data_IF_740838238606
#
_entry.id   IF_740838238606
#
_cell.length_a   1.000
_cell.length_b   1.000
_cell.length_c   1.000
_cell.angle_alpha   90.00
_cell.angle_beta   90.00
_cell.angle_gamma   90.00
#
_symmetry.space_group_name_H-M   'P 1'
#
loop_
_entity.id
_entity.type
_entity.pdbx_description
1 polymer ?
#
# COMPACT_ATOMS: atom_id res chain seq x y z
N UNK A 1 -15.47 8.53 -1.59
CA UNK A 1 -14.46 9.29 -1.22
C UNK A 1 -13.09 8.33 -0.56
N UNK A 2 -13.91 7.96 0.40
CA UNK A 2 -13.00 6.53 2.16
C UNK A 2 -12.23 5.46 0.93
N UNK A 3 -13.41 4.84 0.17
CA UNK A 3 -12.99 3.66 -0.74
C UNK A 3 -12.02 4.07 -1.57
N UNK A 4 -12.35 5.23 -2.03
CA UNK A 4 -11.14 5.62 -3.18
C UNK A 4 -9.78 5.76 -2.96
N UNK A 5 -9.70 6.71 -1.96
CA UNK A 5 -8.56 6.58 -0.76
C UNK A 5 -7.83 5.76 -0.05
N UNK A 6 -8.53 4.70 0.16
CA UNK A 6 -7.59 3.54 0.75
C UNK A 6 -7.08 2.45 -0.31
N UNK A 7 -8.28 2.49 -1.58
CA UNK A 7 -7.56 1.39 -2.63
C UNK A 7 -6.74 2.03 -3.29
N UNK A 8 -7.01 3.24 -4.03
CA UNK A 8 -5.90 4.16 -4.97
C UNK A 8 -4.63 4.41 -4.45
N UNK A 9 -4.63 4.89 -3.17
CA UNK A 9 -3.15 5.05 -2.57
C UNK A 9 -2.34 4.01 -2.13
N UNK A 10 -3.54 2.74 -1.84
CA UNK A 10 -3.21 2.04 -1.27
C UNK A 10 -2.36 1.14 -2.29
N UNK A 11 -3.09 0.88 -3.45
CA UNK A 11 -2.24 0.59 -4.79
C UNK A 11 -0.94 1.33 -5.20
N UNK A 12 -0.88 2.25 -5.29
CA UNK A 12 0.63 3.00 -5.63
C UNK A 12 1.32 3.00 -4.32
N UNK A 13 0.99 2.63 -3.14
CA UNK A 13 1.95 2.18 -1.84
C UNK A 13 2.12 0.79 -1.98
N UNK A 14 1.62 0.25 -1.24
CA UNK A 14 1.26 -1.71 -0.81
C UNK A 14 1.58 -1.62 -2.15
N UNK A 15 0.73 -1.55 -3.10
CA UNK A 15 0.20 -2.73 -4.25
C UNK A 15 1.71 -2.88 -5.01
N UNK A 16 2.88 -1.82 -5.31
CA UNK A 16 3.80 -2.13 -5.94
C UNK A 16 4.34 -3.20 -5.18
N UNK A 17 5.24 -3.35 -3.41
CA UNK A 17 5.10 -4.36 -2.78
C UNK A 17 4.98 -5.21 -3.29
N UNK A 18 3.39 -5.93 -3.28
CA UNK A 18 2.52 -6.81 -3.42
C UNK A 18 2.84 -7.39 -5.15
N UNK A 19 2.95 -6.38 -5.89
CA UNK A 19 3.59 -6.55 -7.28
C UNK A 19 4.24 -7.57 -7.40
N UNK A 20 6.28 -6.86 -6.60
CA UNK A 20 7.12 -7.29 -6.48
C UNK A 20 7.17 -8.46 -5.96
N UNK A 21 6.28 -8.73 -4.77
CA UNK A 21 5.93 -10.31 -4.22
C UNK A 21 5.55 -11.40 -5.34
N UNK A 22 4.35 -10.97 -5.79
CA UNK A 22 3.61 -11.78 -7.02
C UNK A 22 4.55 -11.86 -8.23
N UNK A 23 5.44 -11.16 -8.61
CA UNK A 23 6.12 -11.67 -9.83
C UNK A 23 7.48 -12.41 -9.32
N UNK A 24 7.81 -12.31 -8.25
CA UNK A 24 9.00 -13.53 -7.33
C UNK A 24 8.63 -14.63 -7.38
N UNK A 25 6.91 -14.25 -6.87
CA UNK A 25 6.65 -15.94 -6.02
C UNK A 25 5.93 -16.57 -7.36
N UNK A 26 5.53 -16.37 -8.29
CA UNK A 26 5.12 -16.74 -9.54
C UNK A 26 6.02 -17.28 -10.81
N UNK A 27 7.32 -16.52 -10.42
CA UNK A 27 8.27 -16.36 -11.06
C UNK A 27 8.17 -15.77 -12.72
N UNK A 28 7.22 -14.64 -12.62
CA UNK A 28 6.69 -14.16 -13.92
C UNK A 28 7.91 -13.23 -14.65
N UNK A 29 7.78 -13.34 -15.89
CA UNK A 29 8.50 -12.49 -16.32
C UNK A 29 7.46 -11.20 -16.89
N UNK A 30 8.36 -9.74 -16.78
CA UNK A 30 7.27 -8.83 -17.20
C UNK A 30 6.54 -8.20 -16.66
N UNK A 31 5.09 -7.63 -16.73
CA UNK A 31 4.04 -7.20 -16.40
C UNK A 31 2.85 -8.16 -16.78
N UNK A 32 2.78 -9.42 -17.30
CA UNK A 32 2.24 -10.22 -17.38
C UNK A 32 1.43 -10.53 -16.06
N UNK A 33 0.14 -10.26 -16.29
CA UNK A 33 0.01 -10.75 -14.71
C UNK A 33 -0.37 -9.93 -14.02
N UNK A 34 0.36 -8.86 -13.77
CA UNK A 34 0.52 -8.15 -13.04
C UNK A 34 0.00 -6.90 -13.24
N UNK A 35 -0.74 -6.36 -14.52
CA UNK A 35 -1.01 -4.67 -14.86
C UNK A 35 -1.90 -3.94 -14.12
N UNK A 36 -2.89 -4.84 -12.73
CA UNK A 36 -3.51 -4.40 -12.09
C UNK A 36 -2.91 -3.23 -11.40
N UNK A 37 -1.63 -3.78 -11.01
CA UNK A 37 -0.88 -2.69 -10.45
C UNK A 37 0.42 -1.85 -10.95
N UNK A 38 0.30 -1.75 -12.56
CA UNK A 38 0.60 -0.80 -13.75
C UNK A 38 -0.10 0.70 -13.76
N UNK A 39 0.56 1.60 -13.13
CA UNK A 39 -0.01 3.04 -13.55
C UNK A 39 0.43 3.76 -15.11
N UNK A 40 0.09 3.74 -15.69
CA UNK A 40 0.93 4.11 -17.10
C UNK A 40 1.03 5.55 -16.90
N UNK A 41 0.26 5.99 -16.80
CA UNK A 41 -0.43 7.71 -16.99
C UNK A 41 0.54 8.50 -15.45
N UNK A 42 0.80 7.47 -14.72
CA UNK A 42 1.47 8.11 -13.26
C UNK A 42 3.04 8.06 -13.45
N UNK A 43 3.84 8.97 -14.35
CA UNK A 43 5.40 8.84 -14.35
C UNK A 43 5.93 9.19 -12.85
N UNK A 44 5.61 9.75 -11.74
CA UNK A 44 5.88 9.99 -10.51
C UNK A 44 5.16 9.65 -9.65
N UNK A 45 5.12 8.65 -8.62
CA UNK A 45 4.18 8.14 -8.06
C UNK A 45 3.74 8.81 -6.62
N UNK A 46 5.75 9.34 -6.26
CA UNK A 46 5.78 9.96 -5.23
C UNK A 46 4.86 11.67 -4.98
N UNK A 47 5.19 12.08 -6.41
CA UNK A 47 4.73 13.53 -6.42
C UNK A 47 3.56 13.36 -7.01
N UNK A 48 2.77 11.97 -7.29
CA UNK A 48 1.47 12.14 -7.40
C UNK A 48 0.25 12.00 -5.86
N UNK A 49 0.89 11.29 -5.25
CA UNK A 49 0.37 11.02 -3.50
C UNK A 49 0.71 12.57 -3.27
N UNK A 50 1.50 13.28 -3.27
CA UNK A 50 1.34 14.47 -2.41
C UNK A 50 0.36 15.30 -3.16
N UNK A 51 0.10 15.42 -4.62
CA UNK A 51 -0.71 16.40 -5.07
C UNK A 51 -2.26 15.50 -4.40
N UNK A 52 -2.36 14.52 -4.60
CA UNK A 52 -3.64 13.49 -4.45
C UNK A 52 -3.70 14.05 -2.81
N UNK A 53 -3.12 13.91 -1.87
CA UNK A 53 -3.30 14.20 -0.48
C UNK A 53 -3.43 15.49 -0.28
N UNK A 54 -2.68 16.70 -1.18
CA UNK A 54 -2.73 18.16 -1.16
C UNK A 54 -4.73 18.16 -1.26
N UNK A 55 -4.86 17.85 -2.54
CA UNK A 55 -6.51 18.20 -2.96
C UNK A 55 -7.28 17.61 -2.43
N UNK A 56 -7.15 16.48 -1.38
CA UNK A 56 -8.56 16.27 -0.26
C UNK A 56 -8.41 17.05 0.87
N UNK A 57 -7.13 17.58 1.12
CA UNK A 57 -6.62 18.38 2.23
C UNK A 57 -8.20 19.68 1.60
N UNK A 58 -7.97 20.20 0.51
CA UNK A 58 -8.43 21.61 0.32
C UNK A 58 -9.91 21.26 -0.23
N UNK A 59 -10.12 20.28 0.28
CA UNK A 59 -11.92 20.39 -0.17
C UNK A 59 -12.78 20.90 0.71
N UNK A 60 -13.76 21.47 0.36
CA UNK A 60 -14.61 22.57 0.81
C UNK A 60 -16.14 21.48 1.50
N UNK A 61 -14.92 20.76 2.42
CA UNK A 61 -16.01 20.19 3.14
C UNK A 61 -16.33 20.33 4.70
N UNK A 62 -17.32 20.11 5.79
CA UNK A 62 -17.38 20.38 7.44
C UNK A 62 -16.84 19.51 7.53
N UNK A 63 -16.61 19.49 9.10
CA UNK A 63 -16.07 18.38 9.97
C UNK A 63 -16.61 17.04 9.61
N UNK A 64 -17.81 17.19 9.86
CA UNK A 64 -19.42 15.81 10.15
C UNK A 64 -18.92 15.25 8.89
N UNK A 65 -18.58 15.84 7.85
CA UNK A 65 -17.97 15.05 6.51
C UNK A 65 -16.87 14.52 6.28
N UNK A 66 -15.84 15.11 6.97
CA UNK A 66 -14.69 14.69 7.09
C UNK A 66 -14.58 13.72 7.91
N UNK A 67 -15.03 13.33 9.09
CA UNK A 67 -15.28 12.46 9.84
C UNK A 67 -15.89 11.51 9.07
N UNK A 68 -16.73 11.69 8.72
CA UNK A 68 -17.80 10.20 7.84
C UNK A 68 -16.37 9.47 7.24
N UNK A 69 -15.93 10.57 5.94
CA UNK A 69 -14.90 9.55 4.75
C UNK A 69 -13.70 9.11 6.11
N UNK A 70 -13.83 9.42 6.53
CA UNK A 70 -12.33 8.71 7.79
C UNK A 70 -12.80 7.54 8.14
N UNK A 71 -14.37 7.49 9.17
CA UNK A 71 -15.10 6.51 9.00
C UNK A 71 -14.76 4.85 8.06
N UNK A 72 -15.73 5.21 6.65
CA UNK A 72 -15.66 5.03 5.68
C UNK A 72 -14.60 4.09 5.18
N UNK A 73 -13.46 4.67 5.49
CA UNK A 73 -11.71 4.44 4.72
C UNK A 73 -11.65 3.39 5.99
N UNK A 74 -11.90 3.61 6.91
CA UNK A 74 -11.55 2.32 7.85
C UNK A 74 -12.40 1.27 7.83
N UNK A 75 -13.45 1.51 7.14
CA UNK A 75 -14.62 0.54 6.98
C UNK A 75 -13.78 -0.53 5.29
N UNK A 76 -13.49 0.32 4.64
CA UNK A 76 -12.75 -0.08 3.81
C UNK A 76 -11.77 -0.90 4.01
N UNK A 77 -10.90 -0.47 4.99
CA UNK A 77 -9.60 -1.26 5.15
C UNK A 77 -9.51 -2.30 6.14
N UNK A 78 -10.72 -2.42 6.95
CA UNK A 78 -11.55 -3.49 7.04
C UNK A 78 -11.73 -4.71 6.59
N UNK A 79 -12.97 -4.43 5.66
CA UNK A 79 -13.19 -5.07 4.23
C UNK A 79 -11.90 -5.81 3.75
N UNK A 80 -11.02 -5.05 3.42
CA UNK A 80 -9.63 -5.54 2.81
C UNK A 80 -9.01 -6.76 3.68
N UNK A 81 -8.93 -6.31 4.88
CA UNK A 81 -8.12 -7.02 5.99
C UNK A 81 -9.12 -8.50 6.24
N UNK A 82 -10.24 -8.75 6.10
CA UNK A 82 -11.06 -9.70 6.14
C UNK A 82 -10.69 -10.63 5.02
N UNK A 83 -10.89 -9.74 3.49
CA UNK A 83 -10.89 -10.58 2.43
C UNK A 83 -9.19 -11.49 2.74
N UNK A 84 -8.31 -10.66 3.21
CA UNK A 84 -6.95 -11.30 3.06
C UNK A 84 -7.13 -12.80 4.53
N UNK A 85 -8.09 -12.78 5.24
CA UNK A 85 -7.88 -13.38 6.35
C UNK A 85 -8.96 -14.51 5.56
N UNK A 86 -9.37 -14.37 4.37
CA UNK A 86 -10.21 -15.64 3.84
C UNK A 86 -8.97 -15.88 3.23
N UNK A 87 -8.31 -15.61 2.62
CA UNK A 87 -7.16 -16.45 1.86
C UNK A 87 -6.65 -17.53 2.78
N UNK A 88 -6.93 -18.90 2.36
CA UNK A 88 -6.20 -19.92 3.23
C UNK A 88 -4.46 -19.81 2.98
N UNK A 89 -3.61 -19.81 4.40
CA UNK A 89 -2.95 -20.32 4.33
C UNK A 89 -1.55 -19.84 4.01
N UNK A 90 -1.00 -20.69 3.19
CA UNK A 90 0.31 -20.07 2.58
C UNK A 90 0.62 -18.61 2.42
N UNK A 91 0.10 -17.95 1.66
CA UNK A 91 -0.47 -16.85 0.85
C UNK A 91 -0.21 -15.55 1.91
N UNK A 92 -0.80 -15.28 2.84
CA UNK A 92 -0.98 -14.70 4.21
C UNK A 92 0.59 -14.76 4.99
N UNK A 93 0.80 -15.59 5.14
CA UNK A 93 2.10 -16.30 5.41
C UNK A 93 3.51 -15.65 5.02
N UNK A 94 3.15 -15.92 3.75
CA UNK A 94 4.21 -15.31 2.38
C UNK A 94 4.73 -13.76 2.45
N UNK A 95 3.09 -12.69 2.75
CA UNK A 95 3.19 -11.59 2.77
C UNK A 95 3.57 -11.06 4.44
N UNK A 96 3.16 -12.04 5.11
CA UNK A 96 3.77 -11.65 6.62
C UNK A 96 5.06 -11.67 6.81
N UNK A 97 6.08 -12.70 6.05
CA UNK A 97 7.43 -13.08 6.46
C UNK A 97 8.24 -12.05 5.38
N UNK A 98 7.39 -11.47 4.10
CA UNK A 98 7.91 -10.14 3.35
C UNK A 98 7.97 -8.89 3.85
N UNK A 99 6.68 -8.67 4.31
CA UNK A 99 6.41 -7.34 5.42
C UNK A 99 7.85 -7.31 6.59
N UNK A 100 7.66 -8.31 7.35
CA UNK A 100 8.22 -8.44 8.74
C UNK A 100 9.83 -8.09 8.05
N UNK A 101 10.57 -9.28 7.26
CA UNK A 101 12.21 -9.09 6.59
C UNK A 101 12.09 -7.95 5.83
N UNK A 102 11.29 -7.06 5.49
CA UNK A 102 11.67 -5.97 5.23
C UNK A 102 11.33 -4.33 6.54
N UNK A 103 10.35 -4.96 7.36
CA UNK A 103 10.74 -3.36 8.66
C UNK A 103 11.81 -4.13 9.23
N UNK A 104 12.70 -5.54 9.29
CA UNK A 104 13.52 -5.49 9.98
C UNK A 104 15.19 -5.33 9.21
N UNK A 105 15.01 -5.41 8.20
CA UNK A 105 16.07 -4.91 7.19
C UNK A 105 16.42 -3.61 7.96
N UNK A 106 14.94 -2.29 7.92
CA UNK A 106 15.07 -1.07 7.80
C UNK A 106 15.60 -1.04 9.17
N UNK A 107 15.53 -1.89 10.28
CA UNK A 107 15.81 -1.27 11.50
C UNK A 107 17.24 -1.89 11.96
N UNK A 108 17.85 -2.82 11.17
CA UNK A 108 19.24 -3.17 10.93
C UNK A 108 20.34 -2.44 10.19
N UNK A 109 19.95 -1.22 9.30
CA UNK A 109 20.60 -0.46 8.24
C UNK A 109 20.79 0.79 9.72
N UNK A 110 19.97 1.09 10.47
CA UNK A 110 19.98 2.11 11.24
C UNK A 110 20.81 2.32 12.40
N UNK A 111 21.49 0.40 13.13
CA UNK A 111 21.90 0.04 14.19
C UNK A 111 24.04 0.08 13.36
N UNK A 112 23.91 0.58 12.49
CA UNK A 112 25.56 0.09 11.48
C UNK A 112 25.88 1.22 11.87
N UNK A 113 25.38 2.40 11.63
CA UNK A 113 26.08 3.94 11.70
C UNK A 113 25.80 4.68 13.09
N UNK A 114 25.79 3.79 14.01
CA UNK A 114 25.58 4.38 15.33
C UNK A 114 26.84 3.61 16.20
N UNK A 115 27.28 2.49 15.72
CA UNK A 115 28.30 1.84 16.08
C UNK A 115 29.67 2.19 15.77
N UNK A 116 30.21 3.08 14.22
CA UNK A 116 31.03 3.60 13.26
C UNK A 116 31.46 5.04 14.37
N UNK A 117 30.94 5.72 15.15
CA UNK A 117 31.36 7.00 15.47
C UNK A 117 31.94 7.41 17.05
#
# INVERSE_FOLDING_TARGET
>A
MGHHYTRYLGDLSGGQILKNIAQKAMNMEGDAGLRFYVFDDIADEKAFKTTYRSAMDTLPIDQATADRIVEEANHAFHLNMNMFKELEGNLVAAIGKVLFGFLTRRQRAGSTEAAAA
#
